data_IF_508023520145
#
_entry.id   IF_508023520145
#
_cell.length_a   1.000
_cell.length_b   1.000
_cell.length_c   1.000
_cell.angle_alpha   90.00
_cell.angle_beta   90.00
_cell.angle_gamma   90.00
#
_symmetry.space_group_name_H-M   'P 1'
#
loop_
_entity.id
_entity.type
_entity.pdbx_description
1 polymer ?
#
# COMPACT_ATOMS: atom_id res chain seq x y z
N UNK A 1 -11.47 12.44 2.59
CA UNK A 1 -10.18 12.51 1.86
C UNK A 1 -10.51 11.19 1.14
N UNK A 2 -10.77 11.95 -0.31
CA UNK A 2 -10.69 10.40 -1.39
C UNK A 2 -9.48 9.72 -2.17
N UNK A 3 -9.79 8.26 -2.18
CA UNK A 3 -8.99 7.02 -2.53
C UNK A 3 -9.66 6.84 -3.63
N UNK A 4 -8.69 7.12 -4.70
CA UNK A 4 -8.91 6.52 -5.87
C UNK A 4 -7.74 5.22 -6.52
N UNK A 5 -8.09 3.92 -6.57
CA UNK A 5 -7.29 2.82 -6.85
C UNK A 5 -7.85 2.61 -8.10
N UNK A 6 -6.52 2.70 -8.95
CA UNK A 6 -6.31 2.25 -9.96
C UNK A 6 -5.09 1.28 -10.27
N UNK A 7 -6.04 0.36 -11.62
CA UNK A 7 -5.37 -1.09 -11.67
C UNK A 7 -4.71 -0.99 -13.41
N UNK A 8 -3.44 -0.21 -13.74
CA UNK A 8 -3.22 -0.11 -15.02
C UNK A 8 -3.17 -0.75 -15.55
N UNK A 9 -3.64 -1.04 -16.95
CA UNK A 9 -3.20 -2.07 -17.89
C UNK A 9 -1.77 -2.57 -18.60
N UNK A 10 -1.17 -3.15 -19.04
CA UNK A 10 0.08 -3.24 -19.47
C UNK A 10 0.86 -1.93 -20.38
N UNK A 11 0.10 -1.09 -20.86
CA UNK A 11 0.32 -0.50 -22.07
C UNK A 11 0.43 0.88 -21.36
N UNK A 12 0.01 0.97 -19.98
CA UNK A 12 -0.03 2.35 -19.00
C UNK A 12 1.62 3.09 -19.17
N UNK A 13 1.23 3.90 -20.13
CA UNK A 13 2.95 4.70 -20.52
C UNK A 13 2.94 5.86 -19.03
N UNK A 14 4.16 5.94 -19.25
CA UNK A 14 4.79 7.38 -18.55
C UNK A 14 3.88 8.67 -18.33
N UNK A 15 3.82 9.08 -19.38
CA UNK A 15 2.61 10.37 -19.53
C UNK A 15 1.64 10.54 -19.08
N UNK A 16 0.98 9.47 -19.20
CA UNK A 16 -0.73 9.19 -18.26
C UNK A 16 -0.30 8.66 -16.63
N UNK A 17 0.49 8.11 -16.27
CA UNK A 17 1.10 8.05 -15.25
C UNK A 17 1.19 9.43 -14.50
N UNK A 18 2.25 10.16 -15.21
CA UNK A 18 2.39 11.64 -14.50
C UNK A 18 0.88 12.86 -14.63
N UNK A 19 -0.40 12.64 -15.78
CA UNK A 19 -1.32 13.03 -15.98
C UNK A 19 -1.99 13.17 -14.76
N UNK A 20 -2.09 11.97 -14.85
CA UNK A 20 -3.09 11.09 -13.01
C UNK A 20 -2.54 11.39 -12.07
N UNK A 21 -1.01 11.34 -11.57
CA UNK A 21 -0.53 12.22 -10.54
C UNK A 21 -1.09 13.62 -10.25
N UNK A 22 -0.79 14.23 -11.73
CA UNK A 22 -1.12 16.03 -11.26
C UNK A 22 -2.06 16.25 -11.02
N UNK A 23 -3.40 15.27 -11.70
CA UNK A 23 -5.09 15.84 -11.42
C UNK A 23 -4.81 15.26 -10.04
N UNK A 24 -4.61 13.85 -9.24
CA UNK A 24 -4.64 13.53 -7.87
C UNK A 24 -4.33 15.25 -6.66
N UNK A 25 -2.87 15.50 -7.60
CA UNK A 25 -2.41 16.81 -6.87
C UNK A 25 -3.53 17.67 -6.48
N UNK A 26 -4.04 18.16 -7.46
CA UNK A 26 -4.96 19.69 -8.06
C UNK A 26 -6.71 18.96 -7.52
N UNK A 27 -6.71 17.98 -7.34
CA UNK A 27 -8.06 17.80 -6.75
C UNK A 27 -7.84 17.41 -5.39
N UNK A 28 -6.50 17.23 -4.49
CA UNK A 28 -6.34 16.87 -3.33
C UNK A 28 -6.57 15.44 -2.88
N UNK A 29 -6.71 14.68 -3.69
CA UNK A 29 -7.32 12.94 -4.28
C UNK A 29 -5.76 12.46 -3.94
N UNK A 30 -5.95 11.12 -3.14
CA UNK A 30 -4.93 10.08 -2.93
C UNK A 30 -4.48 9.04 -4.30
N UNK A 31 -4.20 8.77 -4.57
CA UNK A 31 -3.90 7.79 -6.08
C UNK A 31 -3.50 7.02 -5.62
N UNK A 32 -4.01 5.53 -5.52
CA UNK A 32 -2.93 4.12 -5.35
C UNK A 32 -3.32 3.46 -6.69
N UNK A 33 -1.66 3.67 -7.02
CA UNK A 33 -1.61 1.88 -8.10
C UNK A 33 -1.27 0.73 -7.81
N UNK A 34 -2.24 -0.10 -7.75
CA UNK A 34 -1.90 -1.79 -8.22
C UNK A 34 -0.43 -2.51 -8.46
N UNK A 35 0.01 -1.25 -9.00
CA UNK A 35 1.54 -1.50 -9.27
C UNK A 35 2.71 -0.70 -9.38
N UNK A 36 3.60 -0.99 -8.98
CA UNK A 36 4.55 0.02 -9.15
C UNK A 36 4.72 1.19 -10.19
N UNK A 37 4.60 2.41 -9.66
CA UNK A 37 4.87 3.62 -10.62
C UNK A 37 5.88 4.77 -10.43
N UNK A 38 6.88 4.55 -11.51
CA UNK A 38 7.59 5.91 -11.46
C UNK A 38 6.96 6.95 -11.16
N UNK A 39 8.01 7.70 -9.62
CA UNK A 39 7.36 9.22 -9.19
C UNK A 39 6.46 9.21 -8.55
N UNK A 40 5.81 7.96 -7.83
CA UNK A 40 5.26 7.56 -6.36
C UNK A 40 5.89 8.65 -5.50
N UNK A 41 4.92 9.28 -4.64
CA UNK A 41 5.40 10.35 -3.52
C UNK A 41 5.12 9.46 -2.57
N UNK A 42 5.01 8.26 -1.92
CA UNK A 42 5.10 7.30 -1.33
C UNK A 42 4.75 5.82 -1.74
N UNK A 43 5.84 4.89 -1.44
CA UNK A 43 5.84 3.57 -1.83
C UNK A 43 5.55 2.80 -0.16
N UNK A 44 4.96 1.75 -0.31
CA UNK A 44 4.72 0.71 0.88
C UNK A 44 4.65 -1.00 0.68
N UNK A 45 5.68 -0.91 1.53
CA UNK A 45 6.13 -2.56 1.11
C UNK A 45 6.14 -3.00 2.38
N UNK A 46 5.39 -4.86 2.07
CA UNK A 46 5.67 -5.80 3.34
C UNK A 46 7.05 -6.13 2.84
N UNK A 47 7.60 -6.13 4.03
CA UNK A 47 9.14 -6.52 4.23
C UNK A 47 9.17 -7.82 5.07
N UNK A 48 8.10 -7.96 5.80
CA UNK A 48 7.71 -9.28 6.82
C UNK A 48 6.30 -9.91 6.74
N UNK A 49 5.98 -11.01 6.88
CA UNK A 49 4.37 -11.30 6.71
C UNK A 49 5.33 -12.86 7.97
N UNK A 50 4.09 -13.10 8.69
CA UNK A 50 3.98 -14.53 9.73
C UNK A 50 2.42 -13.95 9.96
N UNK A 51 1.78 -15.28 9.69
CA UNK A 51 0.86 -16.19 9.58
C UNK A 51 0.60 -16.85 11.55
N UNK A 52 -0.70 -16.36 11.75
CA UNK A 52 -1.25 -17.43 12.84
C UNK A 52 -2.90 -17.99 12.89
N UNK A 53 -3.21 -18.70 13.84
CA UNK A 53 -4.43 -19.71 13.69
C UNK A 53 -4.71 -21.32 12.95
N UNK A 54 -3.21 -21.88 12.60
CA UNK A 54 -2.97 -22.73 12.17
C UNK A 54 -2.81 -24.20 13.55
N UNK A 55 -3.56 -23.31 14.55
CA UNK A 55 -3.42 -24.33 16.18
C UNK A 55 -1.87 -25.03 16.25
N UNK A 56 -2.51 -26.75 15.66
CA UNK A 56 -1.40 -27.76 16.16
C UNK A 56 -1.11 -28.65 14.79
N UNK A 57 -0.97 -27.27 13.73
CA UNK A 57 -0.52 -27.39 12.84
C UNK A 57 -2.34 -28.06 11.45
N UNK A 58 -3.05 -27.75 12.30
CA UNK A 58 -4.38 -27.64 11.84
C UNK A 58 -5.11 -26.85 11.91
N UNK A 59 -6.06 -26.20 10.81
CA UNK A 59 -6.98 -24.91 11.25
C UNK A 59 -7.26 -24.12 9.86
N UNK A 60 -7.58 -22.64 10.17
CA UNK A 60 -7.91 -21.77 8.97
C UNK A 60 -7.02 -20.65 9.70
N UNK A 61 -6.33 -19.84 8.67
CA UNK A 61 -5.14 -19.03 9.20
C UNK A 61 -6.32 -17.73 9.16
N UNK A 62 -6.19 -17.09 10.28
CA UNK A 62 -6.76 -16.04 11.02
C UNK A 62 -6.41 -14.45 10.87
N UNK A 63 -5.23 -14.43 11.05
CA UNK A 63 -4.55 -13.56 10.91
C UNK A 63 -3.21 -13.30 10.12
N UNK A 64 -2.88 -12.23 9.98
CA UNK A 64 -1.21 -12.20 9.55
C UNK A 64 -0.28 -10.91 10.16
N UNK A 65 0.52 -11.06 10.96
CA UNK A 65 1.17 -9.64 11.18
C UNK A 65 2.36 -9.34 10.08
N UNK A 66 1.95 -8.34 9.33
CA UNK A 66 2.56 -7.58 8.71
C UNK A 66 3.95 -6.45 9.20
N UNK A 67 4.68 -6.55 8.51
CA UNK A 67 6.11 -5.72 8.77
C UNK A 67 6.07 -4.41 7.34
N UNK A 68 5.57 -3.70 7.39
CA UNK A 68 5.25 -2.67 6.53
C UNK A 68 6.14 -1.24 7.02
N UNK A 69 6.96 -1.26 5.90
CA UNK A 69 8.10 -0.16 5.66
C UNK A 69 7.60 1.37 4.30
N UNK A 70 7.04 1.78 4.97
CA UNK A 70 6.64 3.40 4.23
C UNK A 70 8.08 4.27 4.01
N UNK A 71 8.18 4.53 2.90
CA UNK A 71 9.57 5.39 2.36
C UNK A 71 8.89 5.99 1.13
N UNK A 72 9.71 7.42 0.88
CA UNK A 72 9.12 8.53 -0.36
C UNK A 72 9.98 9.52 -0.11
N UNK A 73 9.38 10.69 -0.63
CA UNK A 73 9.53 12.00 -0.90
C UNK A 73 9.17 12.64 0.39
N UNK A 74 9.97 14.27 0.58
CA UNK A 74 9.17 14.88 1.56
C UNK A 74 9.20 14.57 3.05
N UNK A 75 8.00 14.80 3.46
CA UNK A 75 7.58 13.95 4.91
C UNK A 75 7.45 12.30 4.92
N UNK A 76 7.77 11.85 3.96
CA UNK A 76 8.99 10.12 4.00
C UNK A 76 10.16 10.09 3.30
N UNK A 77 10.59 11.14 3.42
CA UNK A 77 11.89 11.10 2.71
C UNK A 77 12.51 9.91 4.06
N UNK A 78 12.44 10.40 5.56
CA UNK A 78 12.94 9.17 6.70
C UNK A 78 11.92 7.71 5.70
N UNK A 79 12.70 6.41 5.55
CA UNK A 79 11.49 5.51 5.68
C UNK A 79 10.98 5.10 7.29
N UNK A 80 10.07 5.12 6.89
CA UNK A 80 8.89 4.46 9.08
C UNK A 80 8.79 3.09 8.73
N UNK A 81 9.13 2.42 9.58
CA UNK A 81 8.39 0.88 9.52
C UNK A 81 7.55 0.48 10.78
N UNK A 82 6.71 -0.01 10.25
CA UNK A 82 5.34 -0.47 11.21
C UNK A 82 4.54 -1.83 10.92
N UNK A 83 4.24 -2.56 12.65
CA UNK A 83 3.82 -3.69 12.51
C UNK A 83 1.72 -3.09 12.90
N UNK A 84 1.64 -4.36 11.33
CA UNK A 84 0.11 -4.23 11.45
C UNK A 84 -0.63 -5.69 11.54
N UNK A 85 -1.49 -6.20 12.05
CA UNK A 85 -1.97 -7.01 11.87
C UNK A 85 -3.28 -7.54 10.96
N UNK A 86 -3.63 -8.40 9.82
CA UNK A 86 -4.58 -8.17 8.89
C UNK A 86 -5.25 -9.27 9.13
N UNK A 87 -6.55 -9.22 8.86
CA UNK A 87 -7.65 -8.59 9.00
C UNK A 87 -7.48 -7.38 10.33
N UNK A 88 -7.11 -6.38 10.60
CA UNK A 88 -7.54 -6.01 11.41
C UNK A 88 -8.90 -6.07 12.35
N UNK A 89 -8.67 -6.34 13.66
CA UNK A 89 -9.63 -7.14 14.75
C UNK A 89 -10.60 -5.86 14.33
N UNK A 90 -12.08 -6.24 14.24
CA UNK A 90 -13.34 -5.66 14.63
C UNK A 90 -13.26 -5.18 15.57
N UNK A 91 -13.66 -3.82 14.91
CA UNK A 91 -13.56 -2.14 16.56
C UNK A 91 -15.36 -2.68 16.77
N UNK A 92 -15.36 -2.99 17.83
CA UNK A 92 -16.59 -2.83 18.42
C UNK A 92 -16.91 -1.52 19.09
#
# INVERSE_FOLDING_TARGET
>A
MDLVVVAPPPDFTEPVIRSLQARARQRGTVLIPTSAWPGSDLVIECTSKVWTGLGRGHGRLRTQELRLTASGRGRAALPRTATVVFPAPARR
#
